data_IF_574906289968
#
_entry.id   IF_574906289968
#
_cell.length_a   1.000
_cell.length_b   1.000
_cell.length_c   1.000
_cell.angle_alpha   90.00
_cell.angle_beta   90.00
_cell.angle_gamma   90.00
#
_symmetry.space_group_name_H-M   'P 1'
#
loop_
_entity.id
_entity.type
_entity.pdbx_description
1 polymer ?
#
# COMPACT_ATOMS: atom_id res chain seq x y z
N UNK A 1 4.91 -7.44 -0.08
CA UNK A 1 3.89 -6.81 0.37
C UNK A 1 2.42 -7.85 -0.44
N UNK A 2 2.64 -7.83 -1.17
CA UNK A 2 1.17 -8.25 -2.31
C UNK A 2 0.85 -10.12 -1.74
N UNK A 3 1.95 -10.56 -1.72
CA UNK A 3 1.96 -12.32 -1.59
C UNK A 3 1.64 -12.29 0.55
N UNK A 4 1.23 -11.62 0.91
CA UNK A 4 1.20 -11.40 2.59
C UNK A 4 0.22 -11.38 2.18
N UNK A 5 -0.29 -10.15 1.63
CA UNK A 5 -1.96 -9.99 1.40
C UNK A 5 -2.80 -11.24 1.28
N UNK A 6 -2.45 -11.84 0.23
CA UNK A 6 -2.87 -13.05 -0.01
C UNK A 6 -2.72 -14.02 0.70
N UNK A 7 -1.93 -14.12 1.40
CA UNK A 7 -1.99 -15.26 2.24
C UNK A 7 -3.12 -15.11 3.81
N UNK A 8 -2.91 -13.86 3.72
CA UNK A 8 -3.86 -13.76 4.88
C UNK A 8 -5.37 -13.22 4.06
N UNK A 9 -5.91 -12.79 3.23
CA UNK A 9 -7.24 -12.45 2.32
C UNK A 9 -6.86 -13.09 1.27
N UNK A 10 -6.47 -14.10 1.31
CA UNK A 10 -7.04 -14.87 -0.54
C UNK A 10 -8.06 -15.15 -0.62
N UNK A 11 -9.39 -15.22 -0.06
CA UNK A 11 -10.62 -15.07 0.22
C UNK A 11 -11.43 -14.14 -0.52
N UNK A 12 -10.51 -12.68 -0.32
CA UNK A 12 -10.82 -11.68 -1.22
C UNK A 12 -11.58 -10.62 -0.10
N UNK A 13 -11.53 -11.46 1.17
CA UNK A 13 -11.67 -10.57 2.37
C UNK A 13 -10.76 -8.78 2.66
N UNK A 14 -10.19 -8.56 1.79
CA UNK A 14 -9.59 -7.25 1.65
C UNK A 14 -10.13 -6.17 1.26
N UNK A 15 -11.17 -6.85 0.06
CA UNK A 15 -11.63 -5.64 -0.38
C UNK A 15 -12.27 -4.62 -0.14
N UNK A 16 -13.64 -5.09 1.11
CA UNK A 16 -14.23 -3.46 1.84
C UNK A 16 -13.23 -3.02 2.72
N UNK A 17 -11.81 -3.34 2.90
CA UNK A 17 -10.10 -2.55 3.20
C UNK A 17 -9.83 -1.51 1.90
N UNK A 18 -10.45 -1.13 0.84
CA UNK A 18 -9.98 -0.13 0.31
C UNK A 18 -11.12 0.82 0.29
N UNK A 19 -11.13 1.66 -0.30
CA UNK A 19 -12.69 2.72 -0.70
C UNK A 19 -12.50 2.20 -2.63
N UNK A 20 -14.26 2.18 -2.25
CA UNK A 20 -14.60 1.99 -4.12
C UNK A 20 -13.66 2.44 -5.13
N UNK A 21 -13.60 4.09 -5.15
CA UNK A 21 -12.83 4.68 -6.53
C UNK A 21 -11.53 3.69 -6.43
N UNK A 22 -10.67 3.32 -5.38
CA UNK A 22 -9.20 2.90 -5.16
C UNK A 22 -9.34 1.54 -5.63
N UNK A 23 -10.53 0.60 -5.45
CA UNK A 23 -10.62 -0.76 -6.21
C UNK A 23 -11.27 -0.85 -7.89
N UNK A 24 -11.77 0.21 -7.91
CA UNK A 24 -12.00 0.39 -9.68
C UNK A 24 -10.89 0.90 -10.02
N UNK A 25 -10.22 1.61 -9.90
CA UNK A 25 -8.53 1.96 -10.38
C UNK A 25 -8.21 1.06 -10.60
N UNK A 26 -7.48 0.14 -9.35
CA UNK A 26 -6.97 -1.50 -9.38
C UNK A 26 -7.69 -2.40 -10.52
N UNK A 27 -9.00 -1.91 -10.60
CA UNK A 27 -9.89 -3.23 -11.25
C UNK A 27 -9.08 -2.90 -13.16
N UNK A 28 -9.60 -1.63 -13.23
CA UNK A 28 -8.93 -1.25 -14.82
C UNK A 28 -7.64 -1.39 -15.09
N UNK A 29 -6.94 -1.12 -13.90
CA UNK A 29 -5.39 -1.52 -14.58
C UNK A 29 -5.17 -2.66 -14.80
N UNK A 30 -5.33 -3.95 -13.87
CA UNK A 30 -5.61 -5.52 -13.66
C UNK A 30 -6.33 -5.82 -15.16
N UNK A 31 -7.59 -5.31 -15.42
CA UNK A 31 -7.95 -5.27 -17.02
C UNK A 31 -7.33 -5.33 -17.87
N UNK A 32 -6.87 -4.03 -17.70
CA UNK A 32 -5.83 -3.64 -19.37
C UNK A 32 -4.45 -4.56 -18.93
N UNK A 33 -3.93 -5.47 -17.95
CA UNK A 33 -2.70 -6.26 -17.90
C UNK A 33 -3.15 -7.65 -18.36
N UNK A 34 -4.28 -8.27 -17.75
CA UNK A 34 -4.79 -9.63 -18.53
C UNK A 34 -4.86 -9.37 -20.00
N UNK A 35 -5.40 -8.27 -20.12
CA UNK A 35 -5.80 -8.38 -22.00
C UNK A 35 -4.31 -8.06 -22.63
N UNK A 36 -2.96 -8.58 -22.27
CA UNK A 36 -1.79 -8.25 -22.25
C UNK A 36 -1.27 -9.49 -22.04
N UNK A 37 -2.16 -10.71 -21.70
CA UNK A 37 -1.34 -11.72 -20.84
C UNK A 37 -0.52 -11.78 -19.87
N UNK A 38 -0.90 -10.81 -19.18
CA UNK A 38 0.34 -10.87 -17.91
C UNK A 38 -0.74 -11.70 -16.79
N UNK A 39 0.32 -13.19 -16.72
CA UNK A 39 -0.35 -13.33 -15.11
C UNK A 39 0.45 -12.50 -13.75
N UNK A 40 -0.61 -11.92 -13.39
CA UNK A 40 -0.90 -10.85 -12.35
C UNK A 40 -2.09 -11.21 -11.31
N UNK A 41 -1.95 -11.14 -10.17
CA UNK A 41 -2.97 -10.82 -8.91
C UNK A 41 -3.26 -9.12 -9.34
N UNK A 42 -4.83 -8.65 -8.75
CA UNK A 42 -5.42 -7.71 -8.66
C UNK A 42 -4.58 -6.72 -7.70
N UNK A 43 -4.18 -7.57 -6.75
CA UNK A 43 -3.45 -7.03 -5.64
C UNK A 43 -2.23 -6.37 -6.17
N UNK A 44 -1.64 -6.92 -7.33
CA UNK A 44 -0.64 -6.00 -7.56
C UNK A 44 -0.59 -4.82 -8.25
N UNK A 45 -2.09 -4.72 -8.71
CA UNK A 45 -2.23 -3.23 -9.12
C UNK A 45 -2.49 -2.46 -7.75
N UNK A 46 -2.53 -2.46 -6.70
CA UNK A 46 -2.81 -1.96 -5.80
C UNK A 46 -1.80 -1.50 -5.49
N UNK A 47 -1.60 0.17 -5.24
CA UNK A 47 -0.67 0.95 -4.81
C UNK A 47 -0.06 0.92 -3.81
N UNK A 48 1.07 1.41 -3.50
CA UNK A 48 1.76 1.11 -2.25
C UNK A 48 0.49 1.57 -1.03
N UNK A 49 0.13 3.16 -1.48
CA UNK A 49 -0.73 3.52 -0.19
C UNK A 49 -2.06 2.39 0.16
N UNK A 50 -2.65 1.54 -0.47
CA UNK A 50 -3.52 1.05 -0.61
C UNK A 50 -3.54 -0.83 0.08
N UNK A 51 -2.21 -0.69 -0.44
CA UNK A 51 -1.34 -2.21 0.30
C UNK A 51 -1.79 -1.65 1.97
N UNK A 52 -0.94 -0.76 2.62
CA UNK A 52 -1.08 -0.21 3.28
C UNK A 52 -2.29 -0.22 4.33
N UNK A 53 -3.48 0.82 3.42
CA UNK A 53 -4.67 0.40 4.23
C UNK A 53 -5.11 -0.81 4.75
N UNK A 54 -4.85 -1.70 3.86
CA UNK A 54 -5.18 -3.12 4.33
C UNK A 54 -4.21 -3.25 5.63
N UNK A 55 -3.15 -3.67 5.33
CA UNK A 55 -2.00 -3.52 6.48
C UNK A 55 -2.51 -3.42 7.99
N UNK A 56 -2.78 -1.57 7.69
CA UNK A 56 -3.01 -1.24 9.30
C UNK A 56 -4.30 -1.05 9.61
N UNK A 57 -5.63 -2.22 8.65
CA UNK A 57 -6.83 -2.52 9.03
C UNK A 57 -6.74 -3.55 10.22
N UNK A 58 -5.98 -4.93 9.84
CA UNK A 58 -5.48 -5.95 10.39
C UNK A 58 -4.53 -6.17 11.79
N UNK A 59 -4.81 -6.87 12.75
CA UNK A 59 -4.00 -6.81 13.92
C UNK A 59 -2.95 -7.58 14.12
N UNK A 60 -2.86 -8.54 13.30
CA UNK A 60 -1.14 -9.29 12.97
C UNK A 60 -0.68 -8.78 11.88
N UNK A 61 -1.49 -8.27 10.84
CA UNK A 61 -0.01 -7.56 10.10
C UNK A 61 -0.06 -6.20 10.48
N UNK A 62 -1.09 -5.85 11.38
CA UNK A 62 -0.15 -4.56 12.21
C UNK A 62 1.43 -4.33 13.15
N UNK A 63 0.84 -5.78 13.74
CA UNK A 63 2.15 -6.35 14.67
C UNK A 63 3.01 -7.02 14.03
N UNK A 64 3.08 -7.18 12.79
CA UNK A 64 4.17 -7.93 11.93
C UNK A 64 4.67 -7.09 11.41
N UNK A 65 4.54 -5.55 10.50
CA UNK A 65 4.83 -4.69 10.36
C UNK A 65 5.18 -3.55 11.47
N UNK A 66 4.93 -4.09 12.30
CA UNK A 66 5.32 -2.85 13.62
C UNK A 66 5.05 -1.56 13.67
N UNK A 67 3.40 -1.90 13.33
CA UNK A 67 2.28 -0.16 13.16
C UNK A 67 1.77 -0.51 14.84
N UNK A 68 2.06 1.19 15.04
CA UNK A 68 1.82 1.10 16.62
C UNK A 68 0.05 1.40 16.66
N UNK A 69 -0.61 1.88 15.81
CA UNK A 69 -1.89 1.84 15.65
C UNK A 69 -2.77 1.85 14.63
N UNK A 70 -4.18 1.29 14.56
CA UNK A 70 -4.59 2.07 12.90
C UNK A 70 -4.66 2.95 12.79
N UNK A 71 -4.73 3.88 13.84
CA UNK A 71 -4.50 5.25 13.63
C UNK A 71 -3.36 5.70 12.76
N UNK A 72 -1.86 5.36 13.18
CA UNK A 72 -1.10 5.95 12.70
C UNK A 72 -0.80 4.92 11.67
N UNK A 73 -1.44 4.43 11.04
CA UNK A 73 -1.65 3.56 9.50
C UNK A 73 -2.28 3.89 8.72
N UNK A 74 -3.43 4.94 9.23
CA UNK A 74 -4.16 5.61 8.53
C UNK A 74 -3.34 6.45 8.01
N UNK A 75 -2.84 7.53 9.16
CA UNK A 75 -1.74 8.68 8.84
C UNK A 75 -0.72 8.07 7.66
N UNK A 76 -0.03 7.12 8.39
CA UNK A 76 1.15 6.72 6.83
C UNK A 76 0.11 6.71 5.81
N UNK A 77 -0.54 5.48 5.57
CA UNK A 77 -1.53 5.31 4.33
C UNK A 77 -1.72 6.97 3.45
N UNK A 78 -2.19 7.73 4.39
CA UNK A 78 -2.66 9.12 3.46
C UNK A 78 -1.12 9.76 3.24
N UNK A 79 -0.14 10.18 4.08
CA UNK A 79 0.76 11.18 3.57
C UNK A 79 1.88 9.98 2.61
N UNK A 80 1.47 8.86 2.42
CA UNK A 80 2.08 8.39 1.44
C UNK A 80 1.21 8.56 -0.51
N UNK A 81 0.03 8.36 0.54
CA UNK A 81 -0.76 8.97 -1.02
C UNK A 81 -0.80 10.17 -1.63
N UNK A 82 -0.52 10.55 -0.75
CA UNK A 82 -0.53 12.66 -0.61
C UNK A 82 0.94 13.00 -1.62
N UNK A 83 2.06 12.08 -1.01
CA UNK A 83 3.15 12.44 -1.28
C UNK A 83 3.22 11.96 -2.98
N UNK A 84 2.92 10.62 -2.77
CA UNK A 84 2.78 10.21 -4.81
C UNK A 84 2.18 11.19 -5.35
N UNK A 85 0.76 11.56 -5.30
CA UNK A 85 -0.02 12.27 -5.71
C UNK A 85 0.63 14.28 -6.04
N UNK A 86 1.99 14.26 -5.55
CA UNK A 86 2.80 15.74 -5.47
C UNK A 86 3.80 15.23 -6.81
N UNK A 87 4.18 14.45 -6.52
CA UNK A 87 5.37 13.98 -7.40
C UNK A 87 4.26 13.63 -8.62
N UNK A 88 3.32 12.88 -8.66
CA UNK A 88 2.64 12.97 -9.79
C UNK A 88 2.28 13.99 -10.78
N UNK A 89 1.73 15.13 -10.01
CA UNK A 89 1.40 15.88 -11.00
C UNK A 89 2.89 16.92 -10.53
N UNK A 90 3.98 16.45 -10.87
CA UNK A 90 4.98 17.66 -11.11
C UNK A 90 5.28 18.82 -9.98
N UNK A 91 3.97 18.52 -8.77
CA UNK A 91 4.54 19.73 -7.96
C UNK A 91 5.82 20.17 -7.34
N UNK A 92 6.42 21.20 -7.02
CA UNK A 92 7.93 21.52 -6.41
C UNK A 92 7.42 21.28 -4.45
N UNK A 93 8.45 20.06 -4.61
CA UNK A 93 8.68 19.74 -3.09
C UNK A 93 8.66 20.41 -1.86
N UNK A 94 8.55 20.15 -0.99
CA UNK A 94 8.97 21.62 -0.03
C UNK A 94 7.89 22.75 0.14
N UNK A 95 6.51 23.29 -0.35
CA UNK A 95 5.64 23.75 -0.70
C UNK A 95 4.73 23.63 0.23
N UNK A 96 3.45 22.45 -0.22
CA UNK A 96 2.85 21.89 0.45
C UNK A 96 2.93 20.70 1.44
N UNK A 97 4.72 20.07 1.43
CA UNK A 97 4.33 18.87 2.63
C UNK A 97 5.88 19.77 2.39
N UNK A 98 6.07 19.28 3.92
CA UNK A 98 7.88 19.87 4.48
C UNK A 98 9.21 18.82 4.44
N UNK A 99 10.34 19.19 3.71
CA UNK A 99 11.23 17.90 3.80
C UNK A 99 11.47 17.07 4.26
N UNK A 100 10.77 17.49 5.76
CA UNK A 100 10.83 16.63 7.17
C UNK A 100 9.80 16.07 7.12
N UNK A 101 8.47 16.04 6.60
CA UNK A 101 7.28 15.08 6.31
C UNK A 101 8.15 14.22 5.01
N UNK A 102 8.39 14.69 4.03
CA UNK A 102 8.93 13.78 2.99
C UNK A 102 9.62 12.64 3.78
N UNK A 103 10.83 13.04 4.09
CA UNK A 103 11.77 12.05 4.94
C UNK A 103 10.85 10.75 5.35
N UNK A 104 10.47 11.80 6.48
CA UNK A 104 9.37 10.57 7.18
C UNK A 104 8.53 9.48 6.37
N UNK A 105 7.80 10.60 5.83
CA UNK A 105 7.27 9.39 4.52
C UNK A 105 8.14 8.19 3.91
N UNK A 106 9.04 8.68 3.22
CA UNK A 106 9.54 8.11 2.58
C UNK A 106 10.33 6.66 3.44
N UNK A 107 11.25 6.78 4.69
CA UNK A 107 11.80 6.08 5.00
C UNK A 107 10.79 5.28 6.16
N UNK A 108 9.15 5.58 6.01
CA UNK A 108 7.87 4.82 6.41
C UNK A 108 7.84 4.17 5.70
N UNK A 109 7.98 4.25 4.29
CA UNK A 109 7.87 3.01 2.75
C UNK A 109 9.06 2.31 3.15
N UNK A 110 10.52 2.97 3.40
CA UNK A 110 11.79 1.89 3.62
C UNK A 110 11.56 0.98 4.37
N UNK A 111 11.24 1.19 5.71
CA UNK A 111 10.55 0.28 6.53
C UNK A 111 10.12 -1.04 6.50
N UNK A 112 8.76 -0.65 6.03
CA UNK A 112 7.62 -1.40 5.27
C UNK A 112 8.29 -1.86 4.18
N UNK A 113 9.14 -2.06 3.14
CA UNK A 113 9.31 -2.29 2.25
C UNK A 113 10.51 -3.68 2.50
N UNK A 114 11.19 -3.70 3.98
CA UNK A 114 12.29 -3.65 4.51
C UNK A 114 11.74 -5.49 5.49
N UNK A 115 10.66 -4.82 6.04
CA UNK A 115 10.03 -6.21 7.19
C UNK A 115 9.20 -6.89 5.85
N UNK A 116 8.68 -6.54 4.81
CA UNK A 116 8.18 -7.22 3.72
C UNK A 116 8.77 -8.50 3.35
N UNK A 117 10.23 -7.86 3.00
CA UNK A 117 10.90 -8.76 2.55
C UNK A 117 11.44 -9.93 3.65
N UNK A 118 11.52 -9.30 4.94
CA UNK A 118 11.39 -10.27 5.93
C UNK A 118 10.70 -11.26 6.44
N UNK A 119 9.41 -11.54 5.47
CA UNK A 119 8.11 -12.64 5.58
C UNK A 119 8.47 -13.53 5.07
N UNK A 120 8.42 -14.71 5.95
CA UNK A 120 8.71 -15.92 5.99
C UNK A 120 7.78 -16.72 4.72
N UNK A 121 7.90 -16.53 3.70
CA UNK A 121 7.68 -17.65 2.66
C UNK A 121 7.49 -19.05 3.06
N UNK A 122 6.11 -19.87 3.63
CA UNK A 122 6.27 -21.09 3.27
C UNK A 122 6.60 -21.71 2.24
N UNK A 123 7.60 -22.30 1.67
CA UNK A 123 8.19 -22.81 1.04
C UNK A 123 7.21 -24.21 0.28
#
# INVERSE_FOLDING_TARGET
MSDIILDRFGDGSWYPMISEDRLEKATELYKRRIDKNEDINIIECLQISDKFDIIHKDKELRHFFQIPSKSKGKKNANAIRKLRDKISHANELGLDMSWMEIIEVVESCGRLLEISESYPYEK
#
